data_IF_872560098840
#
_entry.id   IF_872560098840
#
_cell.length_a   1.000
_cell.length_b   1.000
_cell.length_c   1.000
_cell.angle_alpha   90.00
_cell.angle_beta   90.00
_cell.angle_gamma   90.00
#
_symmetry.space_group_name_H-M   'P 1'
#
loop_
_entity.id
_entity.type
_entity.pdbx_description
1 polymer ?
#
# COMPACT_ATOMS: atom_id res chain seq x y z
N UNK A 1 29.03 -24.97 56.39
CA UNK A 1 29.72 -23.67 55.45
C UNK A 1 29.85 -24.35 53.66
N UNK A 2 29.17 -23.72 52.76
CA UNK A 2 29.28 -23.83 51.58
C UNK A 2 28.09 -23.33 50.95
N UNK A 3 28.85 -22.28 50.71
CA UNK A 3 28.12 -20.80 49.43
C UNK A 3 29.06 -20.88 48.24
N UNK A 4 28.57 -21.59 47.54
CA UNK A 4 29.77 -21.74 45.79
C UNK A 4 28.22 -20.92 44.87
N UNK A 5 28.80 -20.19 44.53
CA UNK A 5 29.33 -19.95 42.89
C UNK A 5 28.40 -20.11 42.42
N UNK A 6 27.57 -19.33 41.89
CA UNK A 6 26.99 -19.46 40.25
C UNK A 6 26.49 -18.15 39.80
N UNK A 7 27.92 -17.40 39.87
CA UNK A 7 27.43 -15.78 39.66
C UNK A 7 29.00 -15.50 38.43
N UNK A 8 28.49 -16.93 36.94
CA UNK A 8 29.62 -16.02 35.89
C UNK A 8 28.66 -16.41 34.82
N UNK A 9 28.89 -15.46 33.77
CA UNK A 9 28.31 -15.41 32.49
C UNK A 9 27.40 -15.31 31.64
N UNK A 10 26.76 -13.70 32.08
CA UNK A 10 25.73 -13.39 30.70
C UNK A 10 27.12 -12.18 30.49
N UNK A 11 28.26 -12.77 30.13
CA UNK A 11 28.83 -12.01 29.14
C UNK A 11 27.94 -11.43 27.69
N UNK A 12 27.58 -10.26 28.03
CA UNK A 12 26.80 -9.14 27.20
C UNK A 12 27.45 -8.99 26.03
N UNK A 13 27.76 -9.96 24.99
CA UNK A 13 27.64 -9.78 23.68
C UNK A 13 26.98 -8.29 22.78
N UNK A 14 27.65 -7.33 23.81
CA UNK A 14 27.24 -5.95 22.73
C UNK A 14 28.16 -6.72 21.70
N UNK A 15 27.31 -6.86 20.44
CA UNK A 15 27.71 -6.75 18.76
C UNK A 15 28.17 -5.22 18.76
N UNK A 16 29.64 -4.99 18.61
CA UNK A 16 30.27 -3.86 17.95
C UNK A 16 29.59 -3.95 16.13
N UNK A 17 27.92 -3.09 16.44
CA UNK A 17 27.22 -2.53 15.40
C UNK A 17 28.28 -2.11 14.73
N UNK A 18 28.59 -2.30 13.54
CA UNK A 18 29.72 -1.55 12.35
C UNK A 18 28.88 0.02 12.50
N UNK A 19 29.52 0.84 12.79
CA UNK A 19 28.92 2.21 12.62
C UNK A 19 29.67 2.87 11.39
N UNK A 20 28.34 2.40 10.37
CA UNK A 20 27.99 2.81 9.21
C UNK A 20 28.19 4.10 9.05
N UNK A 21 29.25 4.30 8.33
CA UNK A 21 29.76 6.19 8.07
C UNK A 21 29.11 6.25 7.30
N UNK A 22 28.11 7.23 7.30
CA UNK A 22 26.89 7.84 6.85
C UNK A 22 27.31 8.37 5.51
N UNK A 23 28.04 7.92 4.10
CA UNK A 23 27.87 8.25 3.26
C UNK A 23 26.82 9.91 3.00
N UNK A 24 27.78 10.87 2.50
CA UNK A 24 26.88 11.96 2.75
C UNK A 24 25.74 12.33 1.63
N UNK A 25 24.45 11.99 2.36
CA UNK A 25 23.54 11.83 1.56
C UNK A 25 22.94 12.59 1.64
N UNK A 26 23.39 14.19 0.70
CA UNK A 26 23.50 15.47 0.43
C UNK A 26 22.04 14.82 -0.75
N UNK A 27 22.30 13.95 -1.36
CA UNK A 27 21.30 13.95 -2.89
C UNK A 27 20.27 12.90 -3.02
N UNK A 28 20.39 12.04 -1.87
CA UNK A 28 19.34 11.08 -2.01
C UNK A 28 18.02 11.18 -1.24
N UNK A 29 16.83 11.17 -1.30
CA UNK A 29 15.81 11.30 -0.09
C UNK A 29 15.57 10.45 0.53
N UNK A 30 15.84 10.77 1.36
CA UNK A 30 15.44 9.53 2.77
C UNK A 30 14.12 8.85 3.02
N UNK A 31 13.02 9.30 2.45
CA UNK A 31 12.09 8.83 2.03
C UNK A 31 11.44 7.79 1.18
N UNK A 32 12.05 8.09 -0.12
CA UNK A 32 11.69 7.31 -1.67
C UNK A 32 13.51 6.32 -1.75
N UNK A 33 14.66 7.05 -1.41
CA UNK A 33 15.55 6.25 -1.63
C UNK A 33 16.31 7.14 -3.11
N UNK A 34 15.40 7.61 -3.54
CA UNK A 34 15.85 8.07 -4.77
C UNK A 34 16.49 9.58 -5.25
N UNK A 35 17.44 9.90 -5.89
CA UNK A 35 18.48 11.07 -5.85
C UNK A 35 17.49 12.01 -6.66
N UNK A 36 17.58 13.17 -6.46
CA UNK A 36 17.03 14.19 -6.68
C UNK A 36 17.59 14.36 -8.13
N UNK A 37 16.87 14.37 -9.52
CA UNK A 37 16.90 14.76 -10.65
C UNK A 37 17.17 16.34 -11.12
N UNK A 38 16.10 17.19 -10.42
CA UNK A 38 16.33 18.56 -10.19
C UNK A 38 16.27 18.99 -9.01
N UNK A 39 17.06 20.62 -9.16
CA UNK A 39 17.24 21.29 -7.40
C UNK A 39 15.61 21.49 -7.27
N UNK A 40 14.70 22.08 -8.04
CA UNK A 40 13.06 22.36 -7.84
C UNK A 40 12.26 21.53 -6.54
N UNK A 41 13.10 20.28 -6.49
CA UNK A 41 11.81 20.16 -5.79
C UNK A 41 12.68 19.55 -4.56
N UNK A 42 13.73 19.49 -4.15
CA UNK A 42 14.43 19.00 -2.98
C UNK A 42 14.14 20.28 -1.75
N UNK A 43 13.61 19.96 -0.60
CA UNK A 43 13.19 20.52 0.46
C UNK A 43 14.28 19.83 1.65
N UNK A 44 15.20 21.03 1.75
CA UNK A 44 15.71 20.94 3.43
C UNK A 44 14.97 20.58 4.53
N UNK A 45 14.98 20.07 5.39
CA UNK A 45 13.98 19.59 6.62
C UNK A 45 14.57 20.62 7.33
N UNK A 46 13.62 21.36 7.75
CA UNK A 46 13.80 22.35 9.37
C UNK A 46 13.57 21.59 10.57
N UNK A 47 13.60 21.26 11.70
CA UNK A 47 13.42 21.14 13.08
C UNK A 47 12.23 20.75 13.24
N UNK A 48 11.25 21.47 12.88
CA UNK A 48 9.90 20.64 12.94
C UNK A 48 9.39 19.43 11.52
N UNK A 49 9.73 19.61 10.36
CA UNK A 49 9.46 18.87 9.28
C UNK A 49 10.88 17.33 9.99
N UNK A 50 11.90 17.38 10.81
CA UNK A 50 11.64 16.09 11.27
C UNK A 50 11.91 15.69 12.37
N UNK A 51 11.00 16.25 12.83
CA UNK A 51 10.22 15.77 14.22
C UNK A 51 9.33 15.55 13.67
N UNK A 52 8.42 15.68 12.43
CA UNK A 52 7.39 15.21 12.21
C UNK A 52 7.23 14.36 11.64
N UNK A 53 8.69 13.75 10.50
CA UNK A 53 8.72 13.05 9.77
C UNK A 53 9.15 11.40 10.78
N UNK A 54 10.06 12.02 11.95
CA UNK A 54 10.60 10.82 12.88
C UNK A 54 9.29 10.54 13.83
N UNK A 55 7.80 11.28 14.49
CA UNK A 55 7.20 10.89 14.70
C UNK A 55 6.26 10.00 14.16
N UNK A 56 6.32 9.97 12.88
CA UNK A 56 5.63 9.39 12.07
C UNK A 56 6.24 7.83 11.94
N UNK A 57 7.05 7.73 12.02
CA UNK A 57 7.97 6.52 11.55
C UNK A 57 7.89 5.52 12.72
N UNK A 58 8.04 6.31 13.90
CA UNK A 58 8.05 5.57 14.93
C UNK A 58 6.43 5.06 15.05
N UNK A 59 5.52 6.10 14.48
CA UNK A 59 3.77 4.99 14.93
C UNK A 59 3.81 4.27 13.64
N UNK A 60 4.33 4.11 12.54
CA UNK A 60 4.20 2.99 11.35
C UNK A 60 4.97 1.76 11.84
N UNK A 61 6.09 2.20 12.55
CA UNK A 61 7.15 0.65 12.86
C UNK A 61 8.40 0.74 11.84
N UNK A 62 8.48 2.00 10.68
CA UNK A 62 9.35 1.99 9.62
C UNK A 62 10.78 2.78 10.28
N UNK A 63 11.97 1.90 9.78
CA UNK A 63 13.06 2.24 10.03
C UNK A 63 13.51 3.62 9.41
N UNK A 64 12.94 4.60 9.37
CA UNK A 64 13.09 6.04 8.51
C UNK A 64 13.70 6.84 9.69
N UNK A 65 14.63 7.66 9.42
CA UNK A 65 15.35 8.60 10.78
C UNK A 65 16.01 9.97 10.00
N UNK A 66 14.81 10.84 10.25
CA UNK A 66 15.48 12.00 9.51
C UNK A 66 16.48 13.08 10.91
N UNK A 67 17.72 13.65 10.32
CA UNK A 67 18.73 14.27 10.90
C UNK A 67 18.64 15.84 10.35
N UNK A 68 19.20 16.77 11.17
CA UNK A 68 19.51 18.18 10.55
C UNK A 68 20.58 18.22 9.52
N UNK A 69 19.80 18.40 8.37
CA UNK A 69 20.51 18.60 7.15
C UNK A 69 20.03 17.73 6.03
N UNK A 70 19.22 16.52 6.69
CA UNK A 70 18.52 15.99 5.33
C UNK A 70 17.49 16.69 4.65
N UNK A 71 17.41 16.31 2.90
CA UNK A 71 16.89 16.85 1.84
C UNK A 71 15.90 15.54 1.69
N UNK A 72 14.55 16.04 1.25
CA UNK A 72 13.56 15.43 0.43
C UNK A 72 12.85 15.83 -0.60
N UNK A 73 12.08 15.01 -1.40
CA UNK A 73 11.22 15.37 -2.01
C UNK A 73 10.06 16.09 -1.44
N UNK A 74 9.42 17.25 -1.88
CA UNK A 74 8.48 18.52 -1.23
C UNK A 74 7.14 17.01 -1.43
N UNK A 75 7.21 16.45 -2.78
CA UNK A 75 5.43 15.55 -2.22
C UNK A 75 5.89 14.50 -1.52
N UNK A 76 7.32 13.69 -1.55
CA UNK A 76 7.46 12.55 -0.56
C UNK A 76 7.01 13.34 1.41
N UNK A 77 7.37 14.17 1.46
CA UNK A 77 7.28 14.95 2.28
C UNK A 77 5.47 15.33 2.84
N UNK A 78 4.75 16.05 1.77
CA UNK A 78 3.82 16.07 2.18
C UNK A 78 2.73 14.74 2.11
N UNK A 79 2.79 13.82 1.25
CA UNK A 79 2.25 12.33 1.36
C UNK A 79 2.85 11.52 2.52
N UNK A 80 3.87 11.59 3.11
CA UNK A 80 4.31 10.83 4.19
C UNK A 80 4.34 11.15 5.40
N UNK A 81 3.94 12.82 5.93
CA UNK A 81 3.30 13.51 7.01
C UNK A 81 1.52 13.94 6.99
N UNK A 82 0.78 13.54 5.82
CA UNK A 82 -0.36 13.36 5.69
C UNK A 82 -0.88 12.83 6.41
N UNK A 83 -1.98 13.15 8.01
CA UNK A 83 -2.44 12.36 8.84
C UNK A 83 -3.44 11.31 8.16
N UNK A 84 -4.13 11.39 7.36
CA UNK A 84 -4.94 10.92 6.61
C UNK A 84 -4.43 9.28 5.80
N UNK A 85 -3.34 9.56 5.29
CA UNK A 85 -2.26 8.62 4.77
C UNK A 85 -2.19 7.41 5.92
N UNK A 86 -1.68 8.10 6.71
CA UNK A 86 -1.14 7.36 7.94
C UNK A 86 -1.78 6.55 8.82
N UNK A 87 -3.23 7.45 9.24
CA UNK A 87 -4.29 6.79 10.09
C UNK A 87 -4.92 5.81 9.49
N UNK A 88 -4.70 5.56 7.67
CA UNK A 88 -5.02 4.79 6.51
C UNK A 88 -4.18 3.44 6.92
N UNK A 89 -2.90 3.46 6.55
CA UNK A 89 -1.67 2.65 7.05
C UNK A 89 -2.05 1.79 8.38
N UNK A 90 -2.24 2.61 9.14
CA UNK A 90 -2.50 2.33 10.76
C UNK A 90 -3.39 1.29 10.94
N UNK A 91 -4.80 1.63 10.29
CA UNK A 91 -5.78 0.96 10.20
C UNK A 91 -6.07 -0.56 9.23
N UNK A 92 -5.06 -0.21 8.27
CA UNK A 92 -4.45 -1.52 7.22
C UNK A 92 -4.09 -2.48 8.37
N UNK A 93 -2.57 -2.34 8.73
CA UNK A 93 -1.79 -2.95 9.35
C UNK A 93 -2.69 -3.24 10.67
N UNK A 94 -3.46 -3.07 11.78
CA UNK A 94 -4.10 -3.44 12.46
C UNK A 94 -5.49 -4.47 12.10
N UNK A 95 -5.88 -4.38 10.85
CA UNK A 95 -6.50 -4.91 9.92
C UNK A 95 -6.05 -6.48 9.64
N UNK A 96 -4.62 -6.33 9.40
CA UNK A 96 -3.91 -7.64 8.66
C UNK A 96 -3.35 -7.99 10.61
N UNK A 97 -3.07 -7.76 11.39
CA UNK A 97 -3.45 -8.04 12.95
C UNK A 97 -4.59 -8.82 13.33
N UNK A 98 -5.35 -9.15 12.73
CA UNK A 98 -6.51 -9.25 13.16
C UNK A 98 -6.69 -10.81 12.80
N UNK A 99 -6.37 -11.66 13.66
CA UNK A 99 -6.40 -13.64 12.68
C UNK A 99 -7.67 -13.88 12.65
N UNK A 100 -8.85 -13.19 12.60
CA UNK A 100 -10.03 -13.36 12.44
C UNK A 100 -11.41 -13.13 11.68
N UNK A 101 -10.90 -11.78 10.80
CA UNK A 101 -11.44 -10.92 10.01
C UNK A 101 -11.10 -11.79 8.41
N UNK A 102 -11.94 -12.46 8.37
CA UNK A 102 -12.25 -12.95 6.76
C UNK A 102 -12.65 -11.86 5.58
N UNK A 103 -12.07 -11.79 4.68
CA UNK A 103 -12.65 -10.50 4.27
C UNK A 103 -14.00 -10.39 3.86
N UNK A 104 -14.81 -9.45 4.30
CA UNK A 104 -15.98 -9.19 4.23
C UNK A 104 -15.95 -8.61 2.37
N UNK A 105 -16.28 -9.73 1.66
CA UNK A 105 -16.71 -9.58 1.06
C UNK A 105 -17.74 -8.05 1.08
N UNK A 106 -18.00 -7.32 0.63
CA UNK A 106 -18.53 -6.51 0.45
C UNK A 106 -19.46 -7.78 -0.78
N UNK A 107 -20.93 -7.97 -0.91
CA UNK A 107 -21.47 -8.73 -1.48
C UNK A 107 -21.99 -7.26 -2.27
N UNK A 108 -21.27 -7.27 -3.13
CA UNK A 108 -22.00 -5.71 -4.09
C UNK A 108 -23.34 -6.65 -4.70
N UNK A 109 -24.54 -6.20 -4.07
CA UNK A 109 -25.72 -6.66 -4.71
C UNK A 109 -25.83 -5.98 -5.72
N UNK A 110 -25.77 -7.39 -6.64
CA UNK A 110 -25.91 -7.00 -8.45
C UNK A 110 -26.60 -6.69 -8.23
N UNK A 111 -26.62 -5.16 -9.45
CA UNK A 111 -28.11 -4.65 -10.12
C UNK A 111 -28.50 -5.58 -11.00
N UNK A 112 -29.61 -5.97 -10.53
CA UNK A 112 -30.52 -6.95 -10.60
C UNK A 112 -30.58 -8.35 -10.00
N UNK A 113 -31.85 -7.83 -9.20
CA UNK A 113 -32.78 -9.03 -8.88
C UNK A 113 -33.67 -9.62 -9.68
N UNK A 114 -32.65 -10.33 -10.44
CA UNK A 114 -33.24 -11.58 -12.01
C UNK A 114 -33.45 -12.10 -11.29
N UNK A 115 -35.11 -11.97 -11.54
CA UNK A 115 -36.08 -13.04 -11.85
C UNK A 115 -35.42 -14.58 -12.47
N UNK A 116 -35.77 -15.63 -11.89
CA UNK A 116 -34.61 -16.64 -11.53
C UNK A 116 -34.30 -17.51 -12.65
N UNK A 117 -34.48 -16.80 -13.97
CA UNK A 117 -34.70 -18.05 -14.82
C UNK A 117 -33.73 -17.85 -16.38
N UNK A 118 -32.61 -16.61 -16.55
CA UNK A 118 -32.43 -16.22 -17.43
C UNK A 118 -30.54 -16.29 -17.49
N UNK A 119 -30.14 -16.85 -17.81
CA UNK A 119 -28.35 -16.69 -18.21
C UNK A 119 -27.81 -15.14 -18.48
N UNK A 120 -26.98 -14.64 -16.86
CA UNK A 120 -26.45 -13.34 -17.05
C UNK A 120 -25.25 -13.38 -17.32
N UNK A 121 -24.49 -12.57 -17.79
CA UNK A 121 -22.79 -12.21 -17.98
C UNK A 121 -22.34 -12.56 -16.63
N UNK A 122 -21.56 -13.05 -16.19
CA UNK A 122 -20.96 -13.40 -15.18
C UNK A 122 -19.91 -11.89 -15.37
N UNK A 123 -19.29 -11.30 -16.00
CA UNK A 123 -18.29 -10.24 -16.24
C UNK A 123 -19.22 -8.64 -16.31
N UNK A 124 -20.68 -8.80 -16.83
CA UNK A 124 -21.41 -7.49 -16.80
C UNK A 124 -22.10 -7.15 -16.55
N UNK A 125 -23.15 -8.48 -15.80
CA UNK A 125 -24.44 -8.21 -14.83
C UNK A 125 -25.40 -7.96 -15.77
N UNK A 126 -25.04 -7.92 -17.42
CA UNK A 126 -26.25 -7.58 -18.03
C UNK A 126 -27.27 -9.38 -18.89
N UNK A 127 -28.53 -9.26 -18.50
CA UNK A 127 -28.84 -10.52 -19.25
C UNK A 127 -28.98 -10.65 -20.59
N UNK A 128 -29.20 -11.93 -21.11
CA UNK A 128 -29.64 -11.38 -22.22
C UNK A 128 -30.71 -10.71 -22.60
N UNK A 129 -30.68 -9.46 -22.89
CA UNK A 129 -32.05 -9.18 -24.07
C UNK A 129 -32.37 -9.50 -24.76
N UNK A 130 -33.27 -10.11 -24.88
CA UNK A 130 -34.05 -11.05 -26.16
C UNK A 130 -34.21 -9.54 -27.50
N UNK A 131 -33.34 -9.27 -28.07
CA UNK A 131 -33.79 -8.48 -29.36
C UNK A 131 -34.63 -8.90 -30.13
N UNK A 132 -35.89 -8.36 -30.08
CA UNK A 132 -37.04 -8.61 -31.09
C UNK A 132 -36.53 -8.52 -31.88
N UNK A 133 -35.86 -9.50 -32.94
CA UNK A 133 -35.75 -9.15 -34.21
C UNK A 133 -36.96 -9.95 -34.81
N UNK A 134 -37.27 -8.99 -35.27
CA UNK A 134 -38.43 -8.44 -35.84
C UNK A 134 -38.12 -9.20 -37.75
N UNK A 135 -38.94 -10.22 -38.08
CA UNK A 135 -38.80 -10.76 -39.03
C UNK A 135 -37.73 -10.19 -40.40
N UNK A 136 -36.96 -10.58 -40.92
CA UNK A 136 -36.24 -10.51 -41.87
C UNK A 136 -35.17 -11.76 -41.77
N UNK A 137 -35.55 -12.46 -42.72
CA UNK A 137 -35.16 -13.54 -43.90
C UNK A 137 -33.91 -14.49 -43.09
N UNK A 138 -34.33 -15.75 -43.53
CA UNK A 138 -32.80 -16.51 -42.75
C UNK A 138 -32.08 -16.89 -44.07
N UNK A 139 -30.62 -16.84 -43.32
CA UNK A 139 -29.72 -16.54 -44.47
C UNK A 139 -28.53 -16.12 -43.63
N UNK A 140 -28.04 -17.78 -43.22
CA UNK A 140 -26.45 -17.90 -42.73
C UNK A 140 -25.99 -17.47 -41.44
N UNK A 141 -25.41 -18.60 -40.93
CA UNK A 141 -24.25 -18.69 -40.16
C UNK A 141 -23.66 -18.08 -39.12
N UNK A 142 -23.72 -18.73 -37.63
CA UNK A 142 -22.75 -17.88 -36.64
C UNK A 142 -22.30 -17.24 -36.15
N UNK A 143 -22.95 -16.15 -35.51
CA UNK A 143 -22.43 -14.81 -35.01
C UNK A 143 -22.69 -15.03 -33.48
N UNK A 144 -21.86 -15.92 -32.55
CA UNK A 144 -21.37 -15.87 -31.63
C UNK A 144 -20.72 -14.72 -31.39
N UNK A 145 -21.26 -13.47 -30.77
CA UNK A 145 -21.13 -12.30 -30.15
C UNK A 145 -20.27 -12.32 -28.89
N UNK A 146 -19.27 -12.13 -29.25
CA UNK A 146 -18.28 -12.36 -27.81
C UNK A 146 -18.63 -10.49 -27.38
N UNK A 147 -19.12 -10.59 -26.16
CA UNK A 147 -19.40 -9.45 -25.75
C UNK A 147 -18.62 -8.56 -24.61
N UNK A 148 -17.51 -9.06 -24.58
CA UNK A 148 -16.47 -8.54 -23.81
C UNK A 148 -14.77 -9.05 -24.00
N UNK A 149 -14.41 -8.26 -25.26
CA UNK A 149 -12.87 -8.15 -26.03
C UNK A 149 -13.22 -6.82 -26.36
N UNK A 150 -13.08 -5.70 -25.53
CA UNK A 150 -12.23 -4.31 -25.43
C UNK A 150 -11.33 -3.73 -25.06
N UNK A 151 -10.45 -4.08 -25.16
CA UNK A 151 -9.05 -4.09 -24.48
C UNK A 151 -8.80 -2.40 -24.23
N UNK A 152 -8.63 -2.38 -22.74
CA UNK A 152 -7.80 -1.16 -22.20
C UNK A 152 -6.57 -1.32 -23.12
#
# INVERSE_FOLDING_TARGET
>A
MQVCFVLLRAIVTRALVPSVKFLNSGDICIICGKDFNTSTDKVHLTYRGIKGINSVSLRLGDDIHASDGDCVHEDCWRTYTNKKVVDSKLKAQEAEKSPNKQPHLRMRSLPGATNDNQPTCLFCGVGKRHIRSGNRTPGSLLKLKLCCFRKV
#
